data_IF_443473516251
#
_entry.id   IF_443473516251
#
_cell.length_a   1.000
_cell.length_b   1.000
_cell.length_c   1.000
_cell.angle_alpha   90.00
_cell.angle_beta   90.00
_cell.angle_gamma   90.00
#
_symmetry.space_group_name_H-M   'P 1'
#
loop_
_entity.id
_entity.type
_entity.pdbx_description
1 polymer ?
#
# COMPACT_ATOMS: atom_id res chain seq x y z
N UNK A 1 -16.62 14.86 40.12
CA UNK A 1 -15.11 15.39 39.78
C UNK A 1 -15.15 15.29 38.08
N UNK A 2 -16.14 15.83 37.77
CA UNK A 2 -16.33 15.98 36.20
C UNK A 2 -15.00 16.28 35.35
N UNK A 3 -15.10 15.37 34.54
CA UNK A 3 -13.67 15.12 33.65
C UNK A 3 -14.58 15.31 32.40
N UNK A 4 -14.72 16.63 32.17
CA UNK A 4 -15.29 17.43 30.91
C UNK A 4 -13.50 16.57 29.58
N UNK A 5 -13.90 16.08 28.72
CA UNK A 5 -12.78 15.86 27.98
C UNK A 5 -13.24 16.78 26.60
N UNK A 6 -12.79 17.80 26.54
CA UNK A 6 -12.84 19.24 25.94
C UNK A 6 -12.85 18.50 24.48
N UNK A 7 -14.04 19.02 23.67
CA UNK A 7 -14.22 18.87 22.41
C UNK A 7 -13.22 18.97 21.81
N UNK A 8 -12.40 17.88 21.05
CA UNK A 8 -11.85 17.98 19.93
C UNK A 8 -12.31 18.71 18.72
N UNK A 9 -12.27 19.53 18.46
CA UNK A 9 -12.55 20.46 17.64
C UNK A 9 -12.55 19.73 16.06
N UNK A 10 -13.58 19.44 15.89
CA UNK A 10 -14.01 18.35 14.33
C UNK A 10 -13.70 19.46 12.99
N UNK A 11 -12.72 19.72 12.53
CA UNK A 11 -11.89 20.48 11.66
C UNK A 11 -12.39 19.59 10.51
N UNK A 12 -13.64 20.24 9.94
CA UNK A 12 -14.38 19.37 8.38
C UNK A 12 -12.71 19.38 7.38
N UNK A 13 -12.09 18.08 7.53
CA UNK A 13 -11.45 18.00 6.32
C UNK A 13 -11.86 18.76 4.62
N UNK A 14 -11.53 19.93 4.80
CA UNK A 14 -12.60 20.76 3.25
C UNK A 14 -12.01 19.81 2.10
N UNK A 15 -12.78 19.65 1.41
CA UNK A 15 -12.38 18.99 0.24
C UNK A 15 -11.27 19.59 -0.67
N UNK A 16 -10.79 20.74 -0.55
CA UNK A 16 -9.69 21.43 -0.74
C UNK A 16 -8.58 20.47 -0.19
N UNK A 17 -8.53 20.06 0.80
CA UNK A 17 -7.05 19.57 1.73
C UNK A 17 -6.85 18.04 0.83
N UNK A 18 -7.77 17.08 0.84
CA UNK A 18 -7.69 16.08 0.17
C UNK A 18 -7.48 16.23 -0.76
N UNK A 19 -7.69 17.15 -1.80
CA UNK A 19 -7.37 17.40 -3.61
C UNK A 19 -5.92 17.51 -3.79
N UNK A 20 -5.42 18.68 -2.70
CA UNK A 20 -4.50 19.21 -2.57
C UNK A 20 -3.17 17.98 -2.26
N UNK A 21 -3.44 17.21 -1.22
CA UNK A 21 -2.95 15.65 -0.73
C UNK A 21 -2.92 14.68 -1.81
N UNK A 22 -3.45 14.96 -2.54
CA UNK A 22 -3.85 13.62 -3.57
C UNK A 22 -3.05 13.96 -5.19
N UNK A 23 -2.82 15.27 -5.42
CA UNK A 23 -2.00 16.13 -6.02
C UNK A 23 -0.63 15.84 -5.98
N UNK A 24 -0.12 16.15 -4.64
CA UNK A 24 1.47 16.24 -4.19
C UNK A 24 1.84 14.41 -4.07
N UNK A 25 0.31 13.63 -3.88
CA UNK A 25 1.11 12.32 -3.95
C UNK A 25 1.33 12.06 -5.60
N UNK A 26 0.43 12.41 -6.31
CA UNK A 26 0.85 11.86 -7.95
C UNK A 26 1.74 12.84 -8.76
N UNK A 27 2.37 13.92 -7.96
CA UNK A 27 3.15 14.69 -8.48
C UNK A 27 4.60 13.63 -8.09
N UNK A 28 4.47 13.50 -6.92
CA UNK A 28 5.25 12.71 -6.23
C UNK A 28 5.61 10.73 -7.06
N UNK A 29 4.92 10.73 -7.61
CA UNK A 29 4.78 9.61 -8.41
C UNK A 29 5.83 9.25 -9.64
N UNK A 30 6.51 8.62 -9.51
CA UNK A 30 7.32 8.20 -10.63
C UNK A 30 6.79 7.60 -11.94
N UNK A 31 7.45 8.15 -13.36
CA UNK A 31 6.96 6.74 -14.15
C UNK A 31 6.61 5.72 -14.88
N UNK A 32 7.16 5.15 -13.59
CA UNK A 32 7.31 3.53 -13.57
C UNK A 32 6.17 3.45 -12.98
N UNK A 33 5.47 4.51 -11.83
CA UNK A 33 4.30 3.81 -11.12
C UNK A 33 4.72 3.91 -9.46
N UNK A 34 6.36 3.79 -9.31
CA UNK A 34 6.82 3.93 -7.92
C UNK A 34 6.40 5.42 -6.93
N UNK A 35 5.74 5.35 -5.63
CA UNK A 35 5.38 6.26 -5.01
C UNK A 35 6.82 6.09 -3.96
N UNK A 36 7.76 7.26 -4.35
CA UNK A 36 8.45 7.23 -2.60
C UNK A 36 7.93 8.22 -1.93
N UNK A 37 8.66 8.14 -0.67
CA UNK A 37 7.74 9.01 1.00
C UNK A 37 8.07 10.55 0.12
N UNK A 38 9.54 11.25 -0.19
CA UNK A 38 9.63 11.95 -1.17
C UNK A 38 10.40 12.32 -2.00
N UNK A 39 10.72 13.03 -3.20
CA UNK A 39 11.54 13.01 -4.40
C UNK A 39 13.08 12.22 -3.68
N UNK A 40 13.46 10.88 -4.71
CA UNK A 40 14.75 10.73 -4.15
C UNK A 40 14.78 9.80 -2.70
N UNK A 41 13.33 9.41 -1.74
CA UNK A 41 13.58 8.70 -0.79
C UNK A 41 12.76 7.93 -0.95
N UNK A 42 13.31 6.38 0.02
CA UNK A 42 12.53 5.05 0.20
C UNK A 42 11.54 5.49 -0.67
N UNK A 43 10.88 4.04 -1.12
CA UNK A 43 9.40 3.55 -0.94
C UNK A 43 9.31 2.33 -0.25
N UNK A 44 8.33 2.33 0.45
CA UNK A 44 7.84 1.33 1.49
C UNK A 44 6.48 0.42 0.61
N UNK A 45 6.07 -0.45 0.23
CA UNK A 45 4.58 -1.26 0.01
C UNK A 45 3.72 -0.91 0.90
N UNK A 46 3.70 -1.04 2.13
CA UNK A 46 2.62 0.13 3.09
C UNK A 46 2.29 1.42 2.46
N UNK A 47 3.24 2.20 2.63
CA UNK A 47 3.02 3.46 2.14
C UNK A 47 2.47 3.72 1.08
N UNK A 48 3.13 2.79 0.17
CA UNK A 48 2.72 2.78 -0.95
C UNK A 48 1.20 2.66 -1.37
N UNK A 49 0.85 1.34 -0.74
CA UNK A 49 -0.95 1.01 -0.90
C UNK A 49 -1.50 2.35 -0.29
N UNK A 50 -0.81 2.70 0.98
CA UNK A 50 -1.93 4.03 1.45
C UNK A 50 -1.57 5.53 0.52
N UNK A 51 -0.57 5.47 0.06
CA UNK A 51 -0.46 6.32 -1.12
C UNK A 51 -1.61 6.57 -2.59
N UNK A 52 -1.56 5.28 -3.18
CA UNK A 52 -2.52 4.19 -4.34
C UNK A 52 -4.02 4.60 -3.82
N UNK A 53 -4.57 4.45 -2.17
CA UNK A 53 -5.42 4.54 -1.92
C UNK A 53 -5.91 6.01 -1.71
N UNK A 54 -5.11 7.30 -0.81
CA UNK A 54 -5.44 8.73 -1.19
C UNK A 54 -5.43 8.89 -2.50
N UNK A 55 -4.64 8.67 -3.82
CA UNK A 55 -5.09 8.89 -5.07
C UNK A 55 -6.31 8.22 -5.60
N UNK A 56 -6.75 7.18 -5.28
CA UNK A 56 -7.97 6.85 -5.65
C UNK A 56 -9.31 7.71 -4.64
N UNK A 57 -8.93 8.05 -3.18
CA UNK A 57 -10.04 9.41 -2.98
C UNK A 57 -9.69 10.13 -3.62
N UNK A 58 -8.65 10.93 -4.19
CA UNK A 58 -8.60 12.32 -4.52
C UNK A 58 -9.03 12.21 -6.32
N UNK A 59 -9.48 11.39 -6.77
CA UNK A 59 -10.10 11.01 -7.97
C UNK A 59 -8.62 10.81 -8.88
N UNK A 60 -7.70 10.59 -8.70
CA UNK A 60 -6.65 10.33 -9.80
C UNK A 60 -6.34 8.98 -9.97
N UNK A 61 -7.43 8.21 -10.52
CA UNK A 61 -7.26 6.59 -10.76
C UNK A 61 -6.48 6.14 -11.63
N UNK A 62 -6.28 6.62 -12.52
CA UNK A 62 -4.98 6.35 -13.23
C UNK A 62 -3.41 5.96 -12.52
N UNK A 63 -3.14 6.95 -11.59
CA UNK A 63 -2.25 7.08 -11.08
C UNK A 63 -2.24 6.01 -9.99
N UNK A 64 -3.51 5.98 -9.38
CA UNK A 64 -3.55 4.97 -8.37
C UNK A 64 -3.49 3.60 -8.99
N UNK A 65 -3.85 2.89 -10.18
CA UNK A 65 -3.84 1.99 -11.20
C UNK A 65 -2.84 1.94 -11.25
N UNK A 66 -1.29 2.77 -11.84
CA UNK A 66 -0.37 2.22 -11.89
C UNK A 66 0.98 2.42 -10.90
N UNK A 67 0.09 2.61 -9.61
CA UNK A 67 1.05 1.83 -8.29
C UNK A 67 0.27 1.01 -7.96
N UNK A 68 -0.80 0.33 -8.29
CA UNK A 68 -0.74 -1.03 -8.08
C UNK A 68 -0.14 -2.29 -8.76
N UNK A 69 -0.04 -1.36 -10.09
CA UNK A 69 0.46 -2.43 -11.12
C UNK A 69 2.16 -2.39 -10.67
N UNK A 70 2.97 -1.07 -10.39
CA UNK A 70 4.04 -1.06 -10.33
C UNK A 70 4.35 -2.28 -8.86
N UNK A 71 3.69 -2.24 -7.89
CA UNK A 71 3.74 -2.99 -6.72
C UNK A 71 3.44 -4.76 -7.00
N UNK A 72 2.67 -5.05 -8.08
CA UNK A 72 2.51 -6.27 -8.85
C UNK A 72 3.91 -6.92 -9.26
N UNK A 73 4.21 -5.61 -10.26
CA UNK A 73 5.77 -5.97 -10.95
C UNK A 73 6.69 -6.15 -10.17
N UNK A 74 6.72 -5.44 -8.86
CA UNK A 74 7.84 -5.98 -7.75
C UNK A 74 7.45 -7.37 -6.91
N UNK A 75 6.43 -8.04 -7.13
CA UNK A 75 5.98 -8.62 -6.30
C UNK A 75 6.90 -9.99 -6.60
N UNK A 76 7.59 -10.79 -5.30
CA UNK A 76 8.58 -11.72 -5.34
C UNK A 76 7.49 -13.15 -5.32
N UNK A 77 8.56 -14.12 -6.18
CA UNK A 77 7.96 -15.38 -5.99
C UNK A 77 7.26 -15.77 -5.14
N UNK A 78 7.86 -15.64 -3.81
CA UNK A 78 7.04 -16.32 -2.42
C UNK A 78 5.58 -15.39 -2.34
N UNK A 79 5.37 -14.36 -3.17
CA UNK A 79 4.15 -13.60 -2.95
C UNK A 79 4.41 -12.61 -2.26
N UNK A 80 5.72 -12.34 -1.63
CA UNK A 80 5.54 -10.84 -0.49
C UNK A 80 6.19 -10.07 -1.24
N UNK A 81 6.36 -8.62 -0.59
CA UNK A 81 7.54 -7.98 -1.05
C UNK A 81 8.47 -7.31 -0.07
N UNK A 82 9.85 -6.66 -0.80
CA UNK A 82 10.77 -5.99 0.64
C UNK A 82 10.42 -4.77 1.12
N UNK A 83 10.76 -5.00 2.65
CA UNK A 83 9.70 -3.63 3.14
C UNK A 83 10.72 -2.22 2.81
N UNK A 84 11.78 -2.32 1.91
CA UNK A 84 12.06 -0.69 1.38
C UNK A 84 12.82 -1.05 -0.03
N UNK A 85 12.62 -0.33 -1.05
CA UNK A 85 13.34 -0.03 -2.08
C UNK A 85 13.46 1.21 -2.44
N UNK A 86 14.27 1.60 -3.32
CA UNK A 86 14.75 3.36 -3.67
C UNK A 86 14.85 2.87 -5.05
N UNK A 87 13.99 3.63 -5.84
CA UNK A 87 14.30 3.74 -7.26
C UNK A 87 14.03 2.34 -8.06
N UNK A 88 13.08 1.45 -7.39
CA UNK A 88 13.19 0.10 -7.57
C UNK A 88 14.20 -0.67 -7.26
N UNK A 89 15.29 -0.32 -6.71
CA UNK A 89 15.93 -1.48 -5.95
C UNK A 89 16.22 -1.75 -4.89
N UNK A 90 15.88 -2.96 -4.13
CA UNK A 90 15.39 -3.39 -2.88
C UNK A 90 17.00 -2.73 -1.81
N UNK A 91 16.49 -1.99 -1.17
CA UNK A 91 17.37 -1.71 0.05
C UNK A 91 17.08 -2.12 1.42
N UNK A 92 16.08 -2.78 2.30
CA UNK A 92 15.74 -3.38 3.10
C UNK A 92 15.19 -4.85 2.54
N UNK A 93 15.78 -6.06 2.60
CA UNK A 93 15.18 -7.36 2.37
C UNK A 93 14.62 -7.70 3.53
N UNK A 94 14.27 -7.34 4.34
CA UNK A 94 13.10 -7.83 5.30
C UNK A 94 11.71 -7.82 4.16
N UNK A 95 11.52 -8.91 4.72
CA UNK A 95 9.59 -9.58 4.15
C UNK A 95 8.57 -9.59 5.36
N UNK A 96 7.41 -8.64 5.39
CA UNK A 96 6.77 -8.51 6.54
C UNK A 96 5.47 -9.48 6.07
N UNK A 97 4.90 -9.77 6.37
CA UNK A 97 3.20 -10.35 6.54
C UNK A 97 2.17 -9.40 6.36
N UNK A 98 2.10 -8.03 7.56
CA UNK A 98 1.04 -7.52 7.08
C UNK A 98 1.28 -6.60 6.04
N UNK A 99 2.99 -5.97 5.78
CA UNK A 99 2.87 -5.12 4.40
C UNK A 99 2.86 -5.97 3.58
N UNK A 100 3.14 -7.23 3.03
CA UNK A 100 3.06 -8.15 1.91
C UNK A 100 1.71 -8.37 1.60
N UNK A 101 0.28 -8.85 2.59
CA UNK A 101 -0.93 -9.38 2.37
C UNK A 101 -1.67 -7.47 2.55
N UNK A 102 -1.27 -6.43 3.03
CA UNK A 102 -2.04 -5.10 2.94
C UNK A 102 -2.58 -4.58 1.73
N UNK A 103 -1.94 -4.77 0.33
CA UNK A 103 -2.32 -4.57 -1.14
C UNK A 103 -3.71 -4.90 -1.56
N UNK A 104 -3.99 -6.26 -0.27
CA UNK A 104 -5.78 -6.70 -0.56
C UNK A 104 -6.80 -5.52 -0.16
N UNK A 105 -6.45 -4.90 1.19
CA UNK A 105 -7.36 -3.70 1.93
C UNK A 105 -6.63 -2.88 0.83
N UNK A 106 -6.11 -2.30 -0.02
CA UNK A 106 -5.57 -1.61 -1.39
C UNK A 106 -6.12 -1.68 -2.26
N UNK A 107 -6.66 -2.41 -2.61
CA UNK A 107 -6.98 -2.90 -4.40
C UNK A 107 -8.39 -3.14 -3.37
N UNK A 108 -9.22 -3.55 -2.41
CA UNK A 108 -10.76 -3.63 -1.97
C UNK A 108 -11.24 -2.54 -2.53
N UNK A 109 -10.32 -1.31 -1.71
CA UNK A 109 -10.71 -0.12 -1.29
C UNK A 109 -10.73 0.68 -2.97
N UNK A 110 -9.75 0.71 -3.65
CA UNK A 110 -9.64 0.79 -5.27
C UNK A 110 -10.97 0.37 -5.94
N UNK A 111 -11.26 -1.02 -5.96
CA UNK A 111 -12.29 -1.84 -6.18
C UNK A 111 -13.96 -0.59 -5.86
N UNK A 112 -14.14 -0.70 -4.54
CA UNK A 112 -15.42 -0.32 -4.01
C UNK A 112 -15.62 1.28 -4.18
N UNK A 113 -14.22 2.79 -4.98
CA UNK A 113 -14.84 3.50 -5.82
C UNK A 113 -14.60 3.25 -6.84
N UNK A 114 -14.39 2.56 -7.65
CA UNK A 114 -14.34 2.48 -8.91
C UNK A 114 -15.41 1.63 -9.83
N UNK A 115 -15.47 0.53 -8.99
CA UNK A 115 -16.77 -0.47 -9.07
C UNK A 115 -15.96 -1.43 -10.56
N UNK A 116 -14.35 -0.80 -10.48
CA UNK A 116 -13.88 -1.87 -11.64
C UNK A 116 -13.37 -3.33 -11.72
N UNK A 117 -14.52 -4.22 -12.05
CA UNK A 117 -13.89 -6.00 -11.71
C UNK A 117 -13.38 -6.31 -12.41
N UNK A 118 -12.86 -5.39 -13.66
CA UNK A 118 -11.75 -5.82 -14.50
C UNK A 118 -10.05 -5.61 -13.86
N UNK A 119 -10.43 -5.04 -13.38
CA UNK A 119 -8.82 -4.46 -13.01
C UNK A 119 -8.92 -5.34 -10.94
N UNK A 120 -9.69 -5.35 -10.65
CA UNK A 120 -9.50 -6.56 -9.67
C UNK A 120 -9.65 -7.88 -9.79
N UNK A 121 -9.78 -8.18 -11.29
CA UNK A 121 -9.41 -9.79 -11.47
C UNK A 121 -8.09 -9.85 -12.19
N UNK A 122 -7.57 -8.76 -12.60
CA UNK A 122 -6.49 -8.61 -12.85
C UNK A 122 -5.42 -8.44 -12.12
N UNK A 123 -5.81 -8.19 -10.74
CA UNK A 123 -5.30 -8.25 -9.92
C UNK A 123 -4.89 -9.31 -8.86
N UNK A 124 -5.96 -10.26 -8.89
CA UNK A 124 -6.53 -11.32 -7.98
C UNK A 124 -4.88 -12.65 -7.85
N UNK A 125 -4.27 -12.63 -8.92
CA UNK A 125 -3.25 -13.61 -8.68
C UNK A 125 -2.15 -13.20 -8.08
N UNK A 126 -1.35 -11.66 -7.79
CA UNK A 126 -0.83 -10.40 -7.00
C UNK A 126 -1.69 -10.84 -5.36
N UNK A 127 -2.82 -10.67 -5.24
CA UNK A 127 -3.26 -10.74 -3.73
C UNK A 127 -3.64 -12.00 -3.17
N UNK A 128 -3.96 -12.80 -3.90
CA UNK A 128 -3.78 -14.41 -3.82
C UNK A 128 -2.37 -14.71 -3.29
N UNK A 129 -1.45 -14.70 -3.82
CA UNK A 129 0.00 -14.98 -3.29
C UNK A 129 0.11 -13.67 -2.19
N UNK A 130 0.28 -13.00 -1.95
CA UNK A 130 0.32 -12.17 -0.90
C UNK A 130 -0.14 -12.36 0.33
N UNK A 131 -1.69 -12.86 0.19
CA UNK A 131 -2.30 -13.70 1.20
C UNK A 131 -1.74 -14.69 1.50
N UNK A 132 -1.27 -15.80 0.74
CA UNK A 132 -0.71 -17.11 0.88
C UNK A 132 0.68 -17.14 1.58
N UNK A 133 1.37 -15.82 1.36
CA UNK A 133 2.61 -15.60 1.76
C UNK A 133 2.49 -15.62 3.21
N UNK A 134 1.80 -14.89 3.67
CA UNK A 134 0.89 -14.38 5.11
C UNK A 134 1.05 -15.64 6.57
N UNK A 135 -0.19 -16.53 5.25
CA UNK A 135 -0.51 -17.89 5.89
C UNK A 135 0.70 -18.57 6.04
N UNK A 136 1.87 -18.59 4.83
CA UNK A 136 2.67 -19.46 5.07
C UNK A 136 3.99 -19.14 6.16
N UNK A 137 3.39 -17.90 7.00
CA UNK A 137 4.32 -17.85 8.27
C UNK A 137 3.50 -17.98 9.40
N UNK A 138 2.34 -18.65 8.99
CA UNK A 138 1.58 -19.44 10.38
C UNK A 138 2.16 -20.37 10.70
N UNK A 139 2.39 -20.29 12.00
CA UNK A 139 2.55 -21.55 13.10
C UNK A 139 1.58 -22.89 13.54
N UNK A 140 2.14 -24.10 13.58
CA UNK A 140 1.21 -24.72 13.99
C UNK A 140 0.04 -24.39 15.34
N UNK A 141 0.31 -23.69 15.90
CA UNK A 141 -0.61 -23.34 17.12
C UNK A 141 -1.91 -22.16 16.10
N UNK A 142 -1.67 -21.59 15.10
CA UNK A 142 -2.12 -20.41 14.30
C UNK A 142 -1.68 -19.07 14.35
N UNK A 143 -0.63 -18.58 15.32
CA UNK A 143 0.28 -16.96 15.44
C UNK A 143 0.56 -17.25 14.17
N UNK A 144 1.28 -15.76 13.62
CA UNK A 144 1.76 -15.36 11.74
C UNK A 144 2.85 -14.78 12.26
N UNK A 145 3.89 -15.19 12.32
CA UNK A 145 4.80 -14.42 12.58
C UNK A 145 5.02 -12.95 11.89
N UNK A 146 5.74 -12.40 12.63
CA UNK A 146 6.11 -11.12 11.91
C UNK A 146 6.60 -10.74 10.45
N UNK A 147 7.59 -11.37 10.62
CA UNK A 147 8.94 -10.91 9.22
C UNK A 147 10.09 -12.37 8.72
N UNK A 148 10.35 -12.43 7.81
CA UNK A 148 11.46 -12.85 7.93
C UNK A 148 12.97 -11.99 7.72
N UNK A 149 13.48 -11.80 8.22
CA UNK A 149 14.80 -11.34 8.32
C UNK A 149 15.78 -11.38 6.68
N UNK A 150 16.78 -10.45 6.56
CA UNK A 150 17.04 -10.68 5.19
C UNK A 150 18.30 -11.60 5.85
N UNK A 151 18.76 -13.04 4.66
CA UNK A 151 19.45 -13.76 5.10
C UNK A 151 21.14 -12.85 4.87
N UNK A 152 21.46 -13.16 5.54
CA UNK A 152 23.28 -12.28 6.02
C UNK A 152 24.36 -12.96 4.79
#
# INVERSE_FOLDING_TARGET
MDIKLSGSSQVSVSSIGVVQAASFIAETQRPDGEIPWCEGQKTDPWDHVESAMGLSVGGYLGEAKRAFEWLAGMQLDDGSWYTAYRQGVAEDKTRDANLSSYIAVGVLHNYLITKDAVFLKEMWPTLSKAIEFALSLQTPNGEIYWAISPAA
#
